data_IF_028534194891
#
_entry.id   IF_028534194891
#
_cell.length_a   1.000
_cell.length_b   1.000
_cell.length_c   1.000
_cell.angle_alpha   90.00
_cell.angle_beta   90.00
_cell.angle_gamma   90.00
#
_symmetry.space_group_name_H-M   'P 1'
#
loop_
_entity.id
_entity.type
_entity.pdbx_description
1 polymer ?
#
# COMPACT_ATOMS: atom_id res chain seq x y z
N UNK A 1 -15.71 5.40 19.16
CA UNK A 1 -14.72 6.18 19.30
C UNK A 1 -13.55 5.63 19.85
N UNK A 2 -13.49 4.06 20.34
CA UNK A 2 -12.38 3.58 20.74
C UNK A 2 -11.81 2.67 19.32
N UNK A 3 -12.49 1.90 18.93
CA UNK A 3 -12.32 1.61 17.29
C UNK A 3 -11.78 2.39 16.44
N UNK A 4 -12.21 2.94 16.13
CA UNK A 4 -11.58 4.62 15.42
C UNK A 4 -10.66 4.71 15.62
N UNK A 5 -9.86 5.32 17.21
CA UNK A 5 -8.42 5.49 17.12
C UNK A 5 -7.84 4.32 17.10
N UNK A 6 -7.67 3.09 16.93
CA UNK A 6 -7.05 1.88 17.19
C UNK A 6 -7.00 1.68 15.74
N UNK A 7 -7.91 1.76 14.65
CA UNK A 7 -7.71 1.99 13.37
C UNK A 7 -7.04 2.70 12.28
N UNK A 8 -7.45 4.27 13.27
CA UNK A 8 -5.94 5.23 13.27
C UNK A 8 -4.41 4.98 13.03
N UNK A 9 -4.21 4.56 14.63
CA UNK A 9 -3.23 3.98 15.10
C UNK A 9 -2.58 2.70 13.90
N UNK A 10 -3.28 1.55 13.51
CA UNK A 10 -2.78 0.60 12.68
C UNK A 10 -2.83 1.09 11.30
N UNK A 11 -3.55 2.33 10.18
CA UNK A 11 -3.89 2.38 9.39
C UNK A 11 -2.34 2.69 8.62
N UNK A 12 -1.28 3.10 9.06
CA UNK A 12 0.43 3.19 8.05
C UNK A 12 0.64 1.71 8.02
N UNK A 13 0.21 0.91 8.91
CA UNK A 13 1.01 -0.70 9.09
C UNK A 13 -0.04 -1.24 7.84
N UNK A 14 -1.83 -0.98 8.19
CA UNK A 14 -2.69 -1.92 7.10
C UNK A 14 -2.29 -1.39 5.86
N UNK A 15 -2.29 -0.28 5.47
CA UNK A 15 -1.72 0.16 4.09
C UNK A 15 0.12 -0.36 3.57
N UNK A 16 0.92 -0.15 4.56
CA UNK A 16 1.85 -1.41 4.21
C UNK A 16 1.76 -2.78 3.75
N UNK A 17 1.10 -3.39 4.38
CA UNK A 17 0.71 -4.77 3.82
C UNK A 17 -0.34 -4.56 2.50
N UNK A 18 -0.99 -3.84 2.22
CA UNK A 18 -2.01 -3.60 1.14
C UNK A 18 -0.82 -3.24 0.20
N UNK A 19 -0.19 -2.50 0.00
CA UNK A 19 0.56 -2.18 -1.40
C UNK A 19 1.62 -3.32 -1.14
N UNK A 20 2.34 -4.38 -0.62
CA UNK A 20 3.17 -5.10 -0.78
C UNK A 20 2.03 -6.51 -1.18
N UNK A 21 1.28 -6.34 -1.10
CA UNK A 21 0.29 -7.29 -1.71
C UNK A 21 -0.23 -6.62 -3.05
N UNK A 22 -0.35 -5.93 -3.06
CA UNK A 22 -0.65 -5.53 -4.76
C UNK A 22 0.80 -5.94 -5.68
N UNK A 23 2.46 -5.12 -5.37
CA UNK A 23 3.78 -5.17 -5.75
C UNK A 23 3.87 -6.89 -6.16
N UNK A 24 3.19 -7.85 -5.40
CA UNK A 24 3.20 -9.00 -5.37
C UNK A 24 2.94 -9.97 -6.86
N UNK A 25 1.48 -9.41 -6.54
CA UNK A 25 0.59 -9.65 -7.55
C UNK A 25 0.76 -9.02 -8.79
N UNK A 26 1.04 -7.89 -8.82
CA UNK A 26 0.62 -6.84 -10.74
C UNK A 26 2.57 -7.13 -10.80
N UNK A 27 3.67 -7.21 -9.97
CA UNK A 27 4.78 -7.88 -11.14
C UNK A 27 5.56 -8.99 -10.30
N UNK A 28 5.95 -9.86 -11.66
CA UNK A 28 6.72 -11.02 -11.15
C UNK A 28 8.12 -10.60 -10.98
N UNK A 29 8.86 -8.93 -11.26
CA UNK A 29 9.37 -8.28 -10.53
C UNK A 29 9.54 -7.03 -10.23
N UNK A 30 8.91 -6.78 -8.96
CA UNK A 30 8.89 -5.69 -8.73
C UNK A 30 10.17 -4.71 -8.14
N UNK A 31 11.31 -4.92 -8.49
CA UNK A 31 12.37 -4.02 -8.62
C UNK A 31 12.16 -3.65 -10.40
N UNK A 32 12.01 -4.03 -11.32
CA UNK A 32 11.62 -3.43 -12.41
C UNK A 32 10.45 -2.81 -12.86
N UNK A 33 9.13 -2.72 -11.91
CA UNK A 33 8.40 -1.65 -11.90
C UNK A 33 9.00 -0.22 -11.14
N UNK A 34 9.68 -0.61 -10.53
CA UNK A 34 10.16 0.43 -9.60
C UNK A 34 11.43 1.31 -10.27
N UNK A 35 12.38 0.16 -11.36
CA UNK A 35 13.07 1.21 -12.22
C UNK A 35 12.07 2.57 -13.27
N UNK A 36 11.05 1.69 -13.52
CA UNK A 36 10.15 2.19 -14.30
C UNK A 36 9.43 3.26 -13.81
N UNK A 37 9.29 3.99 -12.71
CA UNK A 37 8.71 4.84 -11.29
C UNK A 37 9.98 5.80 -11.28
N UNK A 38 11.01 5.63 -11.42
CA UNK A 38 11.91 6.15 -11.04
C UNK A 38 12.34 7.06 -12.26
N UNK A 39 12.32 8.44 -12.43
CA UNK A 39 13.27 9.22 -13.67
C UNK A 39 14.75 8.92 -13.69
N UNK A 40 14.58 8.40 -14.97
CA UNK A 40 16.11 7.58 -15.62
C UNK A 40 17.55 8.31 -15.46
N UNK A 41 17.74 9.74 -14.50
CA UNK A 41 18.48 10.54 -13.99
C UNK A 41 19.27 9.56 -12.74
N UNK A 42 18.19 8.93 -11.88
CA UNK A 42 19.02 8.82 -10.51
C UNK A 42 20.13 7.78 -10.94
N UNK A 43 20.97 8.16 -10.29
CA UNK A 43 22.34 6.56 -9.97
C UNK A 43 21.65 5.84 -9.06
N UNK A 44 20.43 5.36 -9.21
CA UNK A 44 20.09 3.97 -7.69
C UNK A 44 20.56 2.76 -7.70
N UNK A 45 21.97 2.86 -6.89
CA UNK A 45 22.56 1.78 -6.61
C UNK A 45 21.80 0.78 -6.25
N UNK A 46 20.87 0.24 -7.04
CA UNK A 46 19.69 -0.27 -6.06
C UNK A 46 20.53 -1.42 -5.04
N UNK A 47 19.86 -1.39 -3.85
CA UNK A 47 20.48 -2.46 -2.59
C UNK A 47 20.65 -4.11 -3.25
N UNK A 48 21.44 -4.72 -3.46
CA UNK A 48 21.83 -6.21 -3.69
C UNK A 48 20.80 -7.13 -2.45
N UNK A 49 20.07 -6.49 -1.64
CA UNK A 49 19.27 -6.93 -0.82
C UNK A 49 18.14 -7.96 -1.64
N UNK A 50 17.77 -9.14 -0.96
CA UNK A 50 16.39 -9.97 -1.38
C UNK A 50 15.17 -9.24 -1.65
N UNK A 51 14.89 -9.33 -2.85
CA UNK A 51 13.33 -8.80 -3.38
C UNK A 51 12.52 -8.44 -2.13
N UNK A 52 12.49 -9.85 -1.81
CA UNK A 52 10.95 -9.20 -0.32
C UNK A 52 11.80 -8.26 0.66
N UNK A 53 13.18 -8.30 1.25
CA UNK A 53 13.28 -7.31 2.19
C UNK A 53 13.63 -5.80 1.19
N UNK A 54 13.41 -5.94 0.13
CA UNK A 54 13.65 -4.05 -0.91
C UNK A 54 11.99 -3.74 -0.68
N UNK A 55 11.15 -5.03 -0.59
CA UNK A 55 9.72 -4.65 -0.91
C UNK A 55 9.99 -3.84 0.32
N UNK A 56 9.59 -4.82 1.68
CA UNK A 56 9.62 -4.58 2.54
C UNK A 56 10.06 -3.03 3.55
N UNK A 57 11.12 -3.37 3.00
CA UNK A 57 11.99 -1.64 3.29
C UNK A 57 11.26 -0.61 2.44
N UNK A 58 11.04 -0.62 0.87
CA UNK A 58 10.51 0.24 -0.14
C UNK A 58 8.80 0.53 0.43
N UNK A 59 8.08 0.17 1.17
CA UNK A 59 7.10 0.02 1.41
C UNK A 59 6.97 0.64 2.91
N UNK A 60 7.82 0.25 3.74
CA UNK A 60 8.01 0.96 4.77
C UNK A 60 8.25 2.21 5.17
N UNK A 61 9.34 2.85 3.71
CA UNK A 61 9.99 4.20 3.30
C UNK A 61 8.58 5.05 2.64
N UNK A 62 7.67 4.37 2.22
CA UNK A 62 6.55 4.85 1.59
C UNK A 62 5.53 5.13 2.54
N UNK A 63 5.07 4.74 3.47
CA UNK A 63 4.38 4.81 4.51
C UNK A 63 4.98 5.65 6.17
N UNK A 64 6.44 5.18 6.54
CA UNK A 64 6.56 6.21 7.24
C UNK A 64 6.65 7.55 7.46
N UNK A 65 5.96 8.31 6.28
CA UNK A 65 5.74 9.80 6.34
C UNK A 65 4.75 10.32 6.02
N UNK A 66 3.66 9.14 6.38
CA UNK A 66 2.40 9.48 6.26
C UNK A 66 1.15 9.16 7.44
N UNK A 67 1.03 10.55 7.28
CA UNK A 67 -0.42 10.23 8.56
C UNK A 67 -1.63 9.66 8.62
N UNK A 68 -1.76 9.52 10.05
CA UNK A 68 -2.88 7.97 10.03
C UNK A 68 -3.89 8.39 9.46
N UNK A 69 -4.38 9.62 9.55
CA UNK A 69 -5.89 9.80 8.43
C UNK A 69 -5.73 9.90 7.07
N UNK A 70 -4.24 10.31 6.38
CA UNK A 70 -4.18 10.09 4.97
C UNK A 70 -4.11 8.35 4.61
N UNK A 71 -3.52 7.84 5.62
CA UNK A 71 -3.19 6.83 5.51
C UNK A 71 -4.38 5.78 5.52
N UNK A 72 -5.68 5.78 6.34
CA UNK A 72 -7.28 5.80 6.04
C UNK A 72 -7.91 5.71 4.33
N UNK A 73 -8.03 7.39 4.27
CA UNK A 73 -8.24 7.50 3.11
C UNK A 73 -8.03 6.63 1.87
N UNK A 74 -6.64 6.63 2.00
CA UNK A 74 -5.77 6.10 0.62
C UNK A 74 -6.35 4.53 0.74
N UNK A 75 -6.50 4.00 2.11
CA UNK A 75 -7.16 2.58 2.20
C UNK A 75 -8.59 2.47 1.74
N UNK A 76 -9.16 3.55 2.02
CA UNK A 76 -11.01 3.70 1.42
C UNK A 76 -10.63 3.80 0.27
N UNK A 77 -9.89 4.62 -0.41
CA UNK A 77 -9.84 4.96 -1.64
C UNK A 77 -9.29 3.40 -2.95
N UNK A 78 -8.62 2.67 -2.34
CA UNK A 78 -8.32 1.55 -2.56
C UNK A 78 -9.57 0.33 -2.45
N UNK A 79 -10.42 0.35 -1.81
CA UNK A 79 -11.37 -0.42 -1.33
C UNK A 79 -13.00 0.43 -2.35
N UNK A 80 -12.78 1.27 -2.43
CA UNK A 80 -13.61 1.54 -3.45
C UNK A 80 -12.73 1.00 -5.06
N UNK A 81 -12.46 1.35 -5.42
CA UNK A 81 -11.72 1.02 -6.50
C UNK A 81 -11.84 -0.67 -6.58
N UNK A 82 -11.44 -1.51 -5.77
CA UNK A 82 -11.73 -2.47 -5.96
C UNK A 82 -13.23 -3.00 -5.82
N UNK A 83 -14.46 -2.51 -4.75
CA UNK A 83 -15.66 -2.56 -5.18
C UNK A 83 -16.23 -2.65 -6.56
N UNK A 84 -15.36 -1.37 -7.29
CA UNK A 84 -15.96 -0.70 -8.78
C UNK A 84 -15.69 -2.27 -9.74
N UNK A 85 -14.27 -2.85 -9.53
CA UNK A 85 -14.13 -3.66 -10.49
C UNK A 85 -14.94 -5.21 -10.03
N UNK A 86 -15.72 -5.08 -8.74
CA UNK A 86 -16.38 -6.38 -8.62
C UNK A 86 -15.53 -7.13 -7.40
N UNK A 87 -14.43 -6.93 -6.98
CA UNK A 87 -13.12 -7.50 -6.57
C UNK A 87 -13.53 -7.56 -4.61
N UNK A 88 -14.69 -6.83 -4.01
CA UNK A 88 -14.50 -6.90 -3.16
C UNK A 88 -16.30 -6.60 -3.13
N UNK A 89 -16.98 -7.35 -2.10
CA UNK A 89 -18.56 -6.71 -1.92
C UNK A 89 -18.79 -5.60 -1.70
N UNK A 90 -19.71 -4.66 -2.58
CA UNK A 90 -20.05 -3.60 -1.81
C UNK A 90 -20.86 -3.68 -0.08
N UNK A 91 -19.71 -3.10 0.91
CA UNK A 91 -20.73 -2.89 1.72
C UNK A 91 -21.38 -1.96 2.14
N UNK A 92 -22.79 -2.73 1.44
CA UNK A 92 -23.51 -1.53 1.24
C UNK A 92 -25.21 -1.97 2.30
N UNK A 93 -24.54 -2.58 3.74
CA UNK A 93 -25.51 -3.55 4.69
C UNK A 93 -25.27 -3.43 6.20
N UNK A 94 -25.81 -1.67 6.27
CA UNK A 94 -26.14 -1.67 7.88
C UNK A 94 -27.20 -0.50 8.09
N UNK A 95 -28.25 -0.42 7.51
CA UNK A 95 -29.45 -0.03 7.67
C UNK A 95 -30.43 -1.09 7.85
N UNK A 96 -30.96 -1.34 9.35
CA UNK A 96 -32.02 -1.89 9.68
C UNK A 96 -31.98 -1.59 11.33
#
# INVERSE_FOLDING_TARGET
>A
MKEQKLLEAAAPRILAEVLKNILKTISPDPRKLLESMVPVKMPVQLPTTPLEQFVDRFVDVVVSGVEPRKALEAIESVKRVLEEYGLVPSTSEEKS
#
